data_IF_377129542028
#
_entry.id   IF_377129542028
#
_cell.length_a   1.000
_cell.length_b   1.000
_cell.length_c   1.000
_cell.angle_alpha   90.00
_cell.angle_beta   90.00
_cell.angle_gamma   90.00
#
_symmetry.space_group_name_H-M   'P 1'
#
loop_
_entity.id
_entity.type
_entity.pdbx_description
1 polymer ?
#
# COMPACT_ATOMS: atom_id res chain seq x y z
N UNK A 1 -16.44 24.23 10.25
CA UNK A 1 -16.19 22.95 11.35
C UNK A 1 -15.51 21.49 10.56
N UNK A 2 -15.53 21.12 9.55
CA UNK A 2 -15.31 19.95 8.75
C UNK A 2 -14.20 20.34 7.66
N UNK A 3 -14.00 21.87 7.23
CA UNK A 3 -12.86 22.20 6.39
C UNK A 3 -11.73 22.07 7.21
N UNK A 4 -11.49 22.79 8.76
CA UNK A 4 -10.45 23.32 9.60
C UNK A 4 -10.16 21.73 10.26
N UNK A 5 -10.03 20.75 10.09
CA UNK A 5 -9.79 19.73 10.39
C UNK A 5 -8.85 18.89 9.71
N UNK A 6 -9.79 18.86 8.58
CA UNK A 6 -9.28 18.21 7.32
C UNK A 6 -7.95 18.77 6.73
N UNK A 7 -7.93 20.46 7.24
CA UNK A 7 -6.42 21.20 6.82
C UNK A 7 -5.60 20.78 7.75
N UNK A 8 -5.84 20.15 8.91
CA UNK A 8 -4.22 19.64 10.17
C UNK A 8 -4.29 18.58 9.68
N UNK A 9 -5.26 17.77 9.55
CA UNK A 9 -4.63 16.02 9.10
C UNK A 9 -3.70 15.90 8.24
N UNK A 10 -4.05 16.76 6.98
CA UNK A 10 -2.96 16.93 5.72
C UNK A 10 -1.68 17.30 6.48
N UNK A 11 -1.26 18.31 7.36
CA UNK A 11 -0.49 18.93 7.61
C UNK A 11 0.45 18.29 8.44
N UNK A 12 -0.31 17.23 9.64
CA UNK A 12 0.94 16.77 9.68
C UNK A 12 1.02 15.37 8.76
N UNK A 13 0.73 15.08 7.95
CA UNK A 13 0.61 13.97 6.83
C UNK A 13 2.33 14.53 6.11
N UNK A 14 2.67 15.53 5.61
CA UNK A 14 3.51 15.88 5.27
C UNK A 14 4.97 16.30 5.51
N UNK A 15 4.68 16.56 6.83
CA UNK A 15 5.91 16.67 7.59
C UNK A 15 6.52 15.28 8.37
N UNK A 16 5.42 14.50 8.28
CA UNK A 16 6.40 12.87 8.60
C UNK A 16 6.81 12.44 7.21
N UNK A 17 6.49 12.85 6.12
CA UNK A 17 7.07 12.38 4.86
C UNK A 17 8.93 13.28 4.32
N UNK A 18 8.99 14.20 5.12
CA UNK A 18 10.31 15.30 5.35
C UNK A 18 10.93 14.75 6.28
N UNK A 19 10.84 13.64 7.24
CA UNK A 19 11.67 13.00 7.84
C UNK A 19 12.32 11.11 7.07
N UNK A 20 11.35 10.87 5.91
CA UNK A 20 11.63 9.57 5.70
C UNK A 20 12.68 9.94 3.98
N UNK A 21 13.14 10.59 3.85
CA UNK A 21 13.71 11.22 2.74
C UNK A 21 15.59 11.23 2.98
N UNK A 22 15.92 12.12 3.99
CA UNK A 22 17.28 12.60 4.07
C UNK A 22 18.10 11.98 5.11
N UNK A 23 17.76 10.46 5.46
CA UNK A 23 18.68 9.20 6.31
C UNK A 23 18.78 8.07 5.61
N UNK A 24 19.77 7.87 4.45
CA UNK A 24 20.71 6.88 4.24
C UNK A 24 20.01 5.78 3.54
N UNK A 25 19.90 5.25 2.33
CA UNK A 25 20.72 3.86 2.03
C UNK A 25 20.53 2.58 2.92
N UNK A 26 19.87 1.76 2.45
CA UNK A 26 19.82 0.56 3.35
C UNK A 26 20.02 -0.12 2.03
N UNK A 27 20.69 -0.98 1.61
CA UNK A 27 20.53 -1.90 0.39
C UNK A 27 19.48 -3.05 0.58
N UNK A 28 18.78 -2.77 0.02
CA UNK A 28 17.67 -4.13 0.00
C UNK A 28 18.46 -5.39 -0.42
N UNK A 29 18.94 -6.07 0.37
CA UNK A 29 19.60 -7.57 0.58
C UNK A 29 18.02 -8.44 0.60
N UNK A 30 17.50 -8.45 -0.06
CA UNK A 30 16.50 -9.44 -0.30
C UNK A 30 16.02 -9.61 -1.38
N UNK A 31 17.28 -10.41 -2.08
CA UNK A 31 16.96 -11.46 -3.23
C UNK A 31 15.97 -12.00 -3.11
N UNK A 32 14.81 -11.93 -2.48
CA UNK A 32 13.52 -12.65 -2.76
C UNK A 32 13.04 -12.63 -4.26
N UNK A 33 12.69 -13.55 -5.25
CA UNK A 33 12.58 -13.54 -6.59
C UNK A 33 11.21 -13.37 -6.31
N UNK A 34 11.01 -12.28 -7.05
CA UNK A 34 9.50 -11.46 -7.40
C UNK A 34 8.94 -12.49 -8.06
N UNK A 35 7.88 -13.91 -7.68
CA UNK A 35 7.04 -14.44 -8.28
C UNK A 35 6.64 -15.53 -7.29
N UNK A 36 6.40 -15.80 -6.31
CA UNK A 36 6.05 -16.90 -5.61
C UNK A 36 5.25 -16.18 -4.61
N UNK A 37 4.38 -15.36 -4.34
CA UNK A 37 3.44 -15.17 -3.69
C UNK A 37 2.51 -14.35 -4.46
N UNK A 38 0.97 -14.22 -4.01
CA UNK A 38 -0.23 -14.25 -5.09
C UNK A 38 -1.26 -13.50 -3.99
N UNK A 39 -1.76 -12.93 -3.73
CA UNK A 39 -2.86 -12.01 -3.15
C UNK A 39 -4.23 -12.06 -4.18
N UNK A 40 -4.97 -12.11 -3.70
CA UNK A 40 -6.59 -11.98 -4.39
C UNK A 40 -7.80 -11.26 -3.48
N UNK A 41 -8.16 -10.49 -3.76
CA UNK A 41 -9.87 -10.47 -2.94
C UNK A 41 -10.85 -11.25 -3.16
N UNK A 42 -11.69 -11.69 -1.89
CA UNK A 42 -12.47 -12.81 -1.67
C UNK A 42 -13.74 -11.83 -0.87
N UNK A 43 -14.80 -12.96 -1.31
CA UNK A 43 -16.21 -12.57 -0.54
C UNK A 43 -15.32 -12.15 0.79
N UNK A 44 -16.21 -11.49 1.45
CA UNK A 44 -16.37 -11.57 3.07
C UNK A 44 -16.59 -12.79 3.83
N UNK A 45 -16.18 -13.14 4.95
CA UNK A 45 -16.45 -14.19 5.48
C UNK A 45 -17.55 -13.84 6.25
N UNK A 46 -18.50 -15.24 6.35
CA UNK A 46 -19.73 -15.35 6.53
C UNK A 46 -19.68 -14.86 8.44
N UNK A 47 -19.80 -13.99 8.91
CA UNK A 47 -20.11 -13.45 10.34
C UNK A 47 -19.04 -13.13 11.27
N UNK A 48 -18.40 -12.11 10.12
CA UNK A 48 -17.11 -11.48 10.26
C UNK A 48 -17.58 -10.10 10.40
N UNK A 49 -17.95 -9.44 11.99
CA UNK A 49 -17.79 -8.49 12.51
C UNK A 49 -16.58 -7.74 12.82
N UNK A 50 -15.65 -6.31 11.75
CA UNK A 50 -14.57 -6.46 12.64
C UNK A 50 -14.12 -5.77 13.55
N UNK A 51 -13.30 -6.27 14.04
CA UNK A 51 -13.28 -6.03 15.58
C UNK A 51 -12.04 -4.68 16.02
N UNK A 52 -12.84 -3.80 16.12
CA UNK A 52 -12.65 -2.46 16.79
C UNK A 52 -12.94 -2.43 18.12
N UNK A 53 -12.93 -3.28 18.57
CA UNK A 53 -13.12 -3.49 19.99
C UNK A 53 -11.99 -2.32 20.69
N UNK A 54 -12.18 -1.51 21.77
CA UNK A 54 -11.23 -0.52 22.32
C UNK A 54 -10.69 -1.17 23.41
N UNK A 55 -10.28 -2.34 23.62
CA UNK A 55 -9.25 -3.13 24.92
C UNK A 55 -8.06 -2.63 24.84
N UNK A 56 -7.46 -3.26 25.67
CA UNK A 56 -5.74 -2.64 25.94
C UNK A 56 -5.08 -3.42 24.81
N UNK A 57 -4.84 -3.23 23.52
CA UNK A 57 -4.17 -3.39 22.14
C UNK A 57 -2.63 -3.08 22.61
N UNK A 58 -2.17 -4.08 22.22
CA UNK A 58 -0.36 -4.05 22.67
C UNK A 58 0.57 -3.88 20.84
N UNK A 59 0.74 -2.54 20.80
CA UNK A 59 1.64 -1.89 19.99
C UNK A 59 2.57 -3.17 19.52
N UNK A 60 2.88 -3.78 18.27
CA UNK A 60 3.87 -4.89 17.86
C UNK A 60 4.62 -4.09 17.31
N UNK A 61 6.03 -4.73 16.33
CA UNK A 61 7.04 -3.67 16.13
C UNK A 61 6.71 -3.62 14.39
N UNK A 62 6.56 -1.88 13.90
CA UNK A 62 6.23 -0.92 13.04
C UNK A 62 7.17 -1.92 11.82
N UNK A 63 6.62 -1.88 10.53
CA UNK A 63 7.51 -2.00 9.86
C UNK A 63 7.26 -0.99 8.56
N UNK A 64 8.42 -0.47 7.94
CA UNK A 64 8.52 0.36 6.93
C UNK A 64 9.23 0.42 5.97
N UNK A 65 8.67 0.38 4.59
CA UNK A 65 8.85 0.06 3.43
C UNK A 65 8.84 2.01 2.50
N UNK A 66 9.90 1.98 1.99
CA UNK A 66 10.13 3.19 0.83
C UNK A 66 10.38 3.23 -0.53
N UNK A 67 9.58 3.32 -1.37
CA UNK A 67 9.95 3.24 -2.68
C UNK A 67 10.24 4.53 -3.25
N UNK A 68 11.00 5.01 -4.20
CA UNK A 68 11.10 6.60 -4.96
C UNK A 68 11.33 6.08 -6.26
N UNK A 69 10.57 6.44 -7.56
CA UNK A 69 10.94 5.85 -9.07
C UNK A 69 10.55 7.63 -9.45
N UNK A 70 11.42 7.61 -10.41
CA UNK A 70 10.90 8.51 -11.84
C UNK A 70 10.35 8.06 -12.81
N UNK A 71 9.22 8.38 -13.42
CA UNK A 71 8.38 7.96 -14.19
C UNK A 71 8.95 9.37 -15.36
N UNK A 72 8.68 8.25 -16.61
CA UNK A 72 8.66 9.30 -17.44
C UNK A 72 7.59 9.54 -18.32
N UNK A 73 6.45 10.14 -17.12
CA UNK A 73 5.05 10.43 -17.80
C UNK A 73 4.40 11.68 -17.31
N UNK A 74 3.54 12.27 -17.54
CA UNK A 74 3.15 13.16 -16.45
C UNK A 74 1.77 12.95 -15.53
N UNK A 75 1.98 14.17 -14.68
CA UNK A 75 2.07 13.61 -13.27
C UNK A 75 0.28 13.60 -13.14
N UNK A 76 -0.34 14.07 -14.11
CA UNK A 76 -2.04 13.85 -13.96
C UNK A 76 -1.79 12.08 -14.76
N UNK A 77 -1.32 11.61 -15.92
CA UNK A 77 -1.75 10.43 -16.43
C UNK A 77 -0.78 9.47 -15.27
N UNK A 78 0.37 9.76 -14.81
CA UNK A 78 0.48 8.65 -13.63
C UNK A 78 -0.21 8.48 -12.36
N UNK A 79 -1.11 9.68 -12.04
CA UNK A 79 -1.89 9.82 -11.21
C UNK A 79 -2.87 8.90 -11.11
N UNK A 80 -4.07 8.98 -12.62
CA UNK A 80 -4.85 8.38 -12.80
C UNK A 80 -4.52 6.65 -12.88
N UNK A 81 -3.15 6.51 -13.80
CA UNK A 81 -2.58 4.79 -13.78
C UNK A 81 -2.85 4.61 -12.30
N UNK A 82 -2.01 5.43 -11.00
CA UNK A 82 -2.06 4.96 -10.18
C UNK A 82 -3.38 4.22 -9.36
N UNK A 83 -3.99 5.40 -8.77
CA UNK A 83 -5.73 5.10 -8.56
C UNK A 83 -6.39 4.09 -9.48
N UNK A 84 -6.11 4.11 -10.62
CA UNK A 84 -6.81 2.41 -11.39
C UNK A 84 -6.07 1.21 -11.22
N UNK A 85 -5.26 1.10 -11.18
CA UNK A 85 -4.21 0.29 -10.54
C UNK A 85 -4.04 -0.14 -9.72
N UNK A 86 -4.43 0.10 -7.96
CA UNK A 86 -4.58 0.11 -7.06
C UNK A 86 -5.67 -0.73 -6.76
N UNK A 87 -7.53 -0.06 -7.18
CA UNK A 87 -8.59 -0.57 -6.98
C UNK A 87 -8.71 -1.79 -7.79
N UNK A 88 -7.89 -1.84 -8.84
CA UNK A 88 -8.24 -2.83 -10.20
C UNK A 88 -7.51 -4.21 -9.57
N UNK A 89 -6.49 -4.03 -8.96
CA UNK A 89 -5.43 -4.80 -8.39
C UNK A 89 -5.89 -5.74 -7.73
N UNK A 90 -6.46 -7.13 -7.69
CA UNK A 90 -6.62 -8.38 -7.17
C UNK A 90 -7.81 -9.03 -7.15
N UNK A 91 -7.94 -8.52 -8.56
CA UNK A 91 -9.16 -9.38 -9.49
C UNK A 91 -10.39 -8.72 -9.73
N UNK A 92 -10.70 -8.15 -8.61
CA UNK A 92 -12.32 -7.19 -8.95
C UNK A 92 -12.27 -5.82 -9.85
N UNK A 93 -12.94 -5.77 -10.32
CA UNK A 93 -12.67 -4.46 -11.08
C UNK A 93 -13.82 -3.76 -10.35
N UNK A 94 -13.35 -2.27 -9.33
CA UNK A 94 -14.11 -1.32 -8.91
C UNK A 94 -14.57 -0.23 -9.75
N UNK A 95 -16.46 0.16 -9.67
CA UNK A 95 -16.85 0.39 -10.23
C UNK A 95 -16.76 1.86 -10.50
N UNK A 96 -16.72 2.72 -9.26
CA UNK A 96 -16.82 3.87 -8.90
C UNK A 96 -15.51 4.62 -8.68
N UNK A 97 -14.60 4.56 -9.64
CA UNK A 97 -13.35 4.38 -9.73
C UNK A 97 -12.78 6.34 -10.16
N UNK A 98 -14.11 6.80 -9.96
CA UNK A 98 -13.81 8.59 -10.69
C UNK A 98 -14.40 9.27 -9.25
N UNK A 99 -14.47 8.89 -8.17
CA UNK A 99 -14.70 8.87 -6.68
C UNK A 99 -13.35 9.09 -6.18
N UNK A 100 -13.15 10.46 -5.36
CA UNK A 100 -11.43 10.47 -4.70
C UNK A 100 -11.59 9.98 -3.69
N UNK A 101 -12.36 9.26 -2.98
CA UNK A 101 -12.34 8.32 -1.74
C UNK A 101 -13.04 7.20 -2.06
N UNK A 102 -12.68 6.56 -1.71
CA UNK A 102 -13.35 5.07 -1.74
C UNK A 102 -13.18 4.22 -0.38
N UNK A 103 -14.10 3.84 0.35
CA UNK A 103 -13.98 2.73 1.44
C UNK A 103 -15.44 1.50 1.33
N UNK A 104 -14.29 0.52 1.23
CA UNK A 104 -14.37 -0.95 1.35
C UNK A 104 -13.90 -1.74 2.01
N UNK A 105 -14.90 -3.29 2.03
CA UNK A 105 -14.54 -4.22 3.27
C UNK A 105 -14.22 -5.35 2.05
N UNK A 106 -13.56 -6.39 2.20
CA UNK A 106 -13.20 -7.63 1.44
C UNK A 106 -12.72 -9.24 2.30
N UNK A 107 -12.40 -10.10 1.66
CA UNK A 107 -11.93 -11.15 1.90
C UNK A 107 -10.33 -10.72 1.29
N UNK A 108 -8.90 -11.42 1.60
CA UNK A 108 -7.68 -11.34 1.47
C UNK A 108 -7.51 -13.04 1.22
N UNK A 109 -7.14 -13.80 0.11
CA UNK A 109 -6.60 -15.26 0.05
C UNK A 109 -4.83 -14.43 -0.10
N UNK A 110 -3.68 -15.05 0.37
CA UNK A 110 -2.42 -14.81 0.34
C UNK A 110 -1.78 -16.03 0.08
N UNK A 111 -1.33 -16.17 -0.90
CA UNK A 111 -0.75 -17.73 -1.20
C UNK A 111 1.12 -17.93 -1.15
N UNK A 112 1.83 -18.31 -1.01
CA UNK A 112 2.99 -18.92 -1.41
C UNK A 112 3.27 -19.69 -1.67
N UNK A 113 3.08 -20.28 -3.11
CA UNK A 113 3.69 -21.32 -3.61
C UNK A 113 4.82 -22.03 -3.96
N UNK A 114 5.84 -21.42 -3.04
CA UNK A 114 6.95 -22.14 -2.95
C UNK A 114 7.44 -22.63 -1.67
N UNK A 115 6.62 -22.19 -0.56
CA UNK A 115 6.77 -22.88 0.72
C UNK A 115 5.17 -23.71 0.77
N UNK A 116 4.15 -23.84 -0.44
CA UNK A 116 2.68 -24.14 -0.59
C UNK A 116 2.26 -24.02 1.30
N UNK A 117 2.71 -22.32 1.75
CA UNK A 117 1.38 -21.91 2.65
C UNK A 117 0.47 -20.94 2.01
N UNK A 118 -0.94 -20.72 2.41
CA UNK A 118 -1.67 -19.47 2.82
C UNK A 118 -2.09 -18.95 3.87
N UNK A 119 -2.56 -18.25 3.62
CA UNK A 119 -3.31 -17.12 4.85
C UNK A 119 -4.74 -16.34 4.28
N UNK A 120 -5.54 -16.39 4.70
CA UNK A 120 -7.06 -15.54 4.78
C UNK A 120 -6.88 -14.78 5.61
N UNK A 121 -7.36 -13.52 5.14
CA UNK A 121 -7.53 -12.34 6.04
C UNK A 121 -8.80 -11.66 5.64
N UNK A 122 -9.87 -10.55 6.83
CA UNK A 122 -10.76 -9.50 6.82
C UNK A 122 -9.97 -8.55 6.29
N UNK A 123 -10.07 -7.75 5.34
CA UNK A 123 -10.04 -5.95 5.59
C UNK A 123 -10.73 -4.87 4.87
N UNK A 124 -10.52 -4.13 6.17
CA UNK A 124 -11.36 -2.87 5.75
C UNK A 124 -10.50 -2.00 5.34
N UNK A 125 -10.39 -1.25 4.18
CA UNK A 125 -9.67 -0.05 4.02
C UNK A 125 -10.63 1.36 3.33
N UNK A 126 -9.64 2.58 3.85
CA UNK A 126 -10.68 3.63 3.12
C UNK A 126 -9.12 4.42 2.55
N UNK A 127 -9.40 4.56 1.03
CA UNK A 127 -8.59 5.13 0.00
C UNK A 127 -8.79 6.75 -0.59
N UNK A 128 -7.71 7.76 -0.27
CA UNK A 128 -8.33 9.54 -0.61
C UNK A 128 -6.87 9.43 -1.67
N UNK A 129 -7.43 10.35 -2.49
CA UNK A 129 -6.84 11.12 -3.69
C UNK A 129 -6.93 12.25 -3.83
N UNK A 130 -5.80 13.16 -3.46
CA UNK A 130 -5.97 14.49 -3.58
C UNK A 130 -5.43 15.22 -4.83
N UNK A 131 -5.62 15.64 -5.55
CA UNK A 131 -5.43 16.29 -6.69
C UNK A 131 -5.29 17.43 -6.48
N UNK A 132 -3.71 18.32 -6.72
CA UNK A 132 -3.40 19.46 -6.62
C UNK A 132 -2.83 20.19 -8.19
N UNK A 133 -2.53 21.28 -8.15
CA UNK A 133 -2.12 22.05 -9.35
C UNK A 133 -0.47 21.10 -9.31
N UNK A 134 0.21 21.10 -8.14
CA UNK A 134 1.54 20.50 -8.29
C UNK A 134 1.63 19.07 -7.88
N UNK A 135 1.07 18.42 -7.04
CA UNK A 135 1.39 17.37 -6.40
C UNK A 135 -0.19 16.63 -6.89
N UNK A 136 -0.18 14.98 -6.36
CA UNK A 136 -1.23 14.30 -5.98
C UNK A 136 -0.70 13.49 -4.70
N UNK A 137 -1.64 13.72 -4.22
CA UNK A 137 -1.39 12.31 -2.61
C UNK A 137 -2.59 11.15 -2.60
N UNK A 138 -2.12 10.36 -2.35
CA UNK A 138 -2.62 9.63 -1.84
C UNK A 138 -2.38 9.08 -0.42
N UNK A 139 -3.53 8.40 -0.31
CA UNK A 139 -3.65 8.41 1.46
C UNK A 139 -4.51 6.83 1.57
N UNK A 140 -3.58 6.26 1.95
CA UNK A 140 -4.81 4.65 2.70
C UNK A 140 -4.38 4.86 3.66
N UNK A 141 -5.83 3.96 4.65
CA UNK A 141 -5.75 3.17 6.21
C UNK A 141 -6.40 1.71 5.78
N UNK A 142 -5.89 1.15 6.35
CA UNK A 142 -6.27 -0.49 5.86
C UNK A 142 -6.35 -0.83 7.41
N UNK A 143 -7.03 -2.15 7.74
CA UNK A 143 -7.60 -3.11 8.90
C UNK A 143 -7.11 -3.95 8.09
N UNK A 144 -6.39 -5.09 8.44
CA UNK A 144 -6.64 -7.03 8.00
C UNK A 144 -6.27 -7.64 9.39
N UNK A 145 -7.04 -8.35 9.62
CA UNK A 145 -7.11 -9.30 10.60
C UNK A 145 -7.39 -11.01 10.03
N UNK A 146 -6.08 -11.60 9.72
CA UNK A 146 -6.33 -12.81 10.01
C UNK A 146 -7.38 -13.75 10.34
N UNK A 147 -7.65 -14.59 9.77
CA UNK A 147 -8.91 -16.11 10.35
C UNK A 147 -8.03 -17.11 10.09
N UNK A 148 -7.13 -17.24 9.06
CA UNK A 148 -7.04 -18.38 8.40
C UNK A 148 -5.36 -18.45 8.28
N UNK A 149 -4.34 -19.41 8.32
CA UNK A 149 -3.21 -19.65 8.32
C UNK A 149 -2.61 -21.26 8.05
N UNK A 150 -1.58 -21.23 7.11
CA UNK A 150 -2.05 -23.24 6.83
C UNK A 150 -2.85 -24.02 7.18
N UNK A 151 -3.88 -23.92 6.81
CA UNK A 151 -5.25 -24.37 7.05
C UNK A 151 -5.44 -24.88 8.56
N UNK A 152 -4.83 -23.48 9.77
CA UNK A 152 -5.11 -23.47 11.07
C UNK A 152 -6.39 -22.41 11.51
N UNK A 153 -6.85 -22.23 11.50
CA UNK A 153 -7.90 -21.06 12.59
C UNK A 153 -6.83 -19.83 12.95
N UNK A 154 -6.62 -18.74 12.75
CA UNK A 154 -5.82 -17.61 13.77
C UNK A 154 -7.12 -16.82 14.46
N UNK A 155 -6.65 -16.08 15.42
CA UNK A 155 -7.15 -14.93 16.16
C UNK A 155 -6.45 -14.19 16.80
N UNK A 156 -6.95 -12.94 17.72
CA UNK A 156 -6.29 -11.55 18.40
C UNK A 156 -4.95 -11.66 17.71
N UNK A 157 -4.98 -11.23 16.75
CA UNK A 157 -4.11 -10.29 15.96
C UNK A 157 -4.76 -9.33 15.07
N UNK A 158 -4.51 -8.34 14.27
CA UNK A 158 -4.19 -7.73 13.40
C UNK A 158 -3.55 -6.41 13.00
N UNK A 159 -3.49 -6.25 11.58
CA UNK A 159 -2.49 -5.28 11.03
C UNK A 159 -3.05 -3.97 10.77
N UNK A 160 -2.26 -2.64 10.89
CA UNK A 160 -2.85 -1.86 10.64
C UNK A 160 -1.78 -1.14 9.70
N UNK A 161 -2.53 -1.27 8.34
CA UNK A 161 -1.50 -0.58 7.01
C UNK A 161 -2.33 0.71 6.80
N UNK A 162 -1.04 1.42 6.61
CA UNK A 162 -0.58 3.21 6.06
C UNK A 162 0.37 3.54 5.19
N UNK A 163 -0.24 3.93 3.86
CA UNK A 163 0.52 4.22 2.77
C UNK A 163 0.10 5.44 2.30
N UNK A 164 1.20 6.05 1.99
CA UNK A 164 1.28 7.74 1.61
C UNK A 164 1.93 7.54 0.43
N UNK A 165 1.54 7.97 -0.92
CA UNK A 165 1.96 8.04 -2.23
C UNK A 165 2.13 9.73 -2.71
N UNK A 166 3.45 10.25 -2.45
CA UNK A 166 3.14 11.41 -3.22
C UNK A 166 3.37 11.70 -4.86
N UNK A 167 2.79 12.23 -5.51
CA UNK A 167 3.55 11.68 -6.91
C UNK A 167 3.30 13.64 -7.56
N UNK A 168 4.47 13.99 -7.82
CA UNK A 168 5.07 15.06 -8.20
C UNK A 168 5.78 15.42 -9.77
N UNK A 169 5.84 16.39 -10.31
CA UNK A 169 6.59 16.70 -11.53
C UNK A 169 8.47 16.95 -10.70
N UNK A 170 8.79 15.44 -11.91
CA UNK A 170 9.96 15.77 -11.72
C UNK A 170 11.32 17.02 -12.63
N UNK A 171 11.65 17.95 -11.80
CA UNK A 171 12.04 19.01 -12.10
C UNK A 171 13.51 18.76 -13.03
N UNK A 172 14.52 18.57 -14.11
CA UNK A 172 15.58 18.23 -13.97
C UNK A 172 16.47 19.25 -14.51
N UNK A 173 17.26 19.38 -13.35
CA UNK A 173 18.33 20.73 -13.50
C UNK A 173 18.78 20.68 -14.76
N UNK A 174 18.39 22.14 -15.35
CA UNK A 174 18.66 22.48 -16.84
C UNK A 174 20.07 22.73 -17.35
N UNK A 175 21.00 21.61 -17.33
CA UNK A 175 22.10 21.55 -18.12
C UNK A 175 22.60 20.47 -19.05
N UNK A 176 21.53 19.23 -19.46
CA UNK A 176 21.24 18.46 -20.56
C UNK A 176 20.38 18.82 -22.00
N UNK A 177 19.72 19.77 -21.36
CA UNK A 177 18.62 19.79 -22.68
C UNK A 177 18.99 20.84 -23.58
N UNK A 178 20.25 21.10 -23.89
CA UNK A 178 20.10 21.53 -25.23
C UNK A 178 19.56 20.66 -26.36
N UNK A 179 18.51 20.66 -26.68
CA UNK A 179 17.96 20.22 -27.79
C UNK A 179 17.24 18.82 -28.06
N UNK A 180 16.06 18.20 -27.15
CA UNK A 180 15.59 17.19 -27.52
C UNK A 180 14.46 17.20 -26.30
N UNK A 181 13.25 17.19 -26.71
CA UNK A 181 11.59 16.79 -26.55
C UNK A 181 11.87 17.39 -24.76
N UNK A 182 10.70 17.91 -24.77
CA UNK A 182 9.24 18.48 -23.52
C UNK A 182 9.21 17.42 -22.79
N UNK A 183 9.69 16.55 -22.19
CA UNK A 183 9.41 15.01 -21.62
C UNK A 183 8.98 15.55 -19.88
N UNK A 184 7.25 15.43 -19.92
CA UNK A 184 7.61 15.02 -18.65
C UNK A 184 7.79 14.06 -17.95
N UNK A 185 8.68 14.48 -17.12
CA UNK A 185 8.66 13.42 -15.49
C UNK A 185 8.00 13.50 -14.65
N UNK A 186 7.76 12.73 -14.30
CA UNK A 186 6.96 12.76 -12.74
C UNK A 186 7.82 12.00 -11.87
N UNK A 187 7.85 11.99 -10.09
CA UNK A 187 8.42 11.24 -9.51
C UNK A 187 7.62 10.64 -8.77
N UNK A 188 7.82 9.73 -8.14
CA UNK A 188 6.61 9.07 -7.09
C UNK A 188 7.45 8.83 -6.30
N UNK A 189 6.67 9.30 -4.83
CA UNK A 189 7.33 9.01 -4.18
C UNK A 189 6.64 7.84 -2.98
N UNK A 190 6.60 6.61 -2.33
CA UNK A 190 5.84 6.08 -1.79
C UNK A 190 6.11 5.49 -0.31
N UNK A 191 5.57 6.04 0.71
CA UNK A 191 6.03 5.79 2.39
C UNK A 191 4.50 4.32 2.48
N UNK A 192 5.25 3.37 3.18
CA UNK A 192 4.30 2.48 3.47
C UNK A 192 5.00 1.83 4.66
N UNK A 193 3.97 1.44 5.50
CA UNK A 193 3.56 1.71 6.79
C UNK A 193 3.01 0.19 7.81
N UNK A 194 3.90 -0.81 8.19
CA UNK A 194 2.46 -1.86 8.53
C UNK A 194 2.93 -2.06 9.70
N UNK A 195 2.00 -1.94 10.81
CA UNK A 195 1.92 -2.31 12.27
C UNK A 195 0.95 -3.16 12.64
N UNK A 196 1.69 -4.48 13.59
CA UNK A 196 0.92 -5.80 13.70
C UNK A 196 0.22 -5.33 15.32
N UNK A 197 -0.63 -5.43 16.07
CA UNK A 197 -1.43 -5.46 17.11
C UNK A 197 -1.87 -6.81 18.06
N UNK A 198 -1.55 -6.77 18.93
CA UNK A 198 -2.14 -7.95 19.53
C UNK A 198 -3.56 -7.52 20.49
N UNK A 199 -4.41 -8.32 20.80
CA UNK A 199 -5.27 -8.39 21.67
C UNK A 199 -4.83 -8.99 23.54
N UNK A 200 -4.52 -10.07 22.88
CA UNK A 200 -3.55 -10.78 24.22
C UNK A 200 -2.04 -10.75 24.09
N UNK A 201 -1.70 -9.71 25.15
CA UNK A 201 -0.12 -10.02 25.26
C UNK A 201 0.66 -10.86 25.01
N UNK A 202 0.14 -12.04 25.40
CA UNK A 202 0.80 -13.09 25.44
C UNK A 202 1.19 -13.64 23.83
N UNK A 203 0.37 -13.08 22.78
CA UNK A 203 0.99 -13.38 21.57
C UNK A 203 2.06 -13.43 20.97
N UNK A 204 2.62 -11.88 21.68
CA UNK A 204 3.40 -11.02 20.87
C UNK A 204 4.51 -12.25 20.97
N UNK A 205 4.81 -13.20 22.01
CA UNK A 205 5.49 -14.10 21.71
C UNK A 205 5.38 -15.35 21.45
N UNK A 206 4.42 -15.95 21.10
CA UNK A 206 3.84 -16.89 20.78
C UNK A 206 4.35 -16.70 18.77
N UNK A 207 5.57 -18.07 18.98
CA UNK A 207 6.01 -18.60 17.22
C UNK A 207 4.85 -18.59 16.10
N UNK A 208 3.75 -19.11 16.91
CA UNK A 208 2.77 -19.26 14.98
C UNK A 208 2.50 -17.86 15.01
N UNK A 209 1.78 -16.99 16.14
CA UNK A 209 1.47 -15.59 15.59
C UNK A 209 2.27 -15.11 15.02
N UNK A 210 3.43 -15.00 15.51
CA UNK A 210 4.87 -14.23 14.92
C UNK A 210 4.63 -14.86 13.42
N UNK A 211 5.10 -16.23 13.04
CA UNK A 211 4.57 -16.45 11.39
C UNK A 211 3.30 -16.52 10.79
N UNK A 212 2.46 -16.08 11.42
CA UNK A 212 1.26 -15.38 10.69
C UNK A 212 1.57 -13.97 10.28
N UNK A 213 2.20 -12.95 11.14
CA UNK A 213 2.69 -11.72 10.98
C UNK A 213 3.48 -11.84 9.71
N UNK A 214 4.54 -12.29 10.01
CA UNK A 214 5.95 -12.44 8.88
C UNK A 214 5.17 -12.71 7.85
N UNK A 215 4.34 -13.64 7.23
CA UNK A 215 3.77 -14.08 6.14
C UNK A 215 2.97 -12.55 5.72
N UNK A 216 2.16 -12.54 6.39
CA UNK A 216 1.35 -11.44 5.95
C UNK A 216 1.87 -10.14 5.56
N UNK A 217 3.13 -9.43 6.49
CA UNK A 217 3.75 -8.59 6.20
C UNK A 217 4.71 -8.56 4.82
N UNK A 218 5.35 -9.99 4.86
CA UNK A 218 5.85 -10.50 3.83
C UNK A 218 4.87 -10.15 2.21
N UNK A 219 4.03 -10.85 2.17
CA UNK A 219 2.52 -10.98 0.99
C UNK A 219 2.39 -9.42 1.25
N UNK A 220 1.94 -8.87 1.76
CA UNK A 220 1.40 -7.37 1.76
C UNK A 220 2.64 -5.98 1.29
N UNK A 221 3.55 -6.16 1.72
CA UNK A 221 4.95 -5.76 1.06
C UNK A 221 5.43 -6.28 -0.52
N UNK A 222 5.53 -7.28 -0.49
CA UNK A 222 5.83 -7.73 -1.79
C UNK A 222 4.58 -7.09 -2.96
N UNK A 223 3.18 -7.03 -2.71
CA UNK A 223 1.97 -6.30 -3.28
C UNK A 223 2.60 -5.13 -3.62
N UNK A 224 2.75 -4.19 -2.29
CA UNK A 224 3.31 -2.69 -2.45
C UNK A 224 3.97 -2.65 -3.41
N UNK A 225 4.96 -3.30 -3.17
CA UNK A 225 6.43 -3.54 -4.54
C UNK A 225 5.93 -3.55 -5.71
N UNK A 226 5.17 -4.16 -6.28
CA UNK A 226 4.53 -4.67 -7.32
C UNK A 226 3.41 -3.47 -8.02
N UNK A 227 3.25 -2.75 -7.24
CA UNK A 227 2.40 -1.57 -7.38
C UNK A 227 2.77 -0.48 -8.83
N UNK A 228 4.54 0.05 -8.54
CA UNK A 228 4.91 0.68 -8.59
C UNK A 228 5.33 0.26 -10.08
N UNK A 229 5.43 -0.87 -10.11
CA UNK A 229 6.08 -1.60 -11.67
C UNK A 229 4.53 -1.35 -12.40
N UNK A 230 3.71 -1.99 -11.95
CA UNK A 230 2.59 -2.16 -12.68
C UNK A 230 2.04 -1.26 -13.34
N UNK A 231 2.52 0.25 -12.52
CA UNK A 231 1.74 1.66 -12.99
C UNK A 231 2.82 1.96 -14.30
N UNK A 232 3.86 1.87 -14.06
CA UNK A 232 4.87 1.95 -15.17
C UNK A 232 4.21 1.01 -16.92
N UNK A 233 3.84 -0.45 -16.24
CA UNK A 233 3.58 -0.99 -17.39
C UNK A 233 2.11 -0.65 -17.98
N UNK A 234 0.94 -0.41 -17.31
CA UNK A 234 0.05 0.44 -17.39
C UNK A 234 0.08 1.81 -18.84
N UNK A 235 1.15 2.30 -17.70
CA UNK A 235 1.19 3.67 -18.42
C UNK A 235 2.09 3.38 -19.54
N UNK A 236 2.74 2.26 -20.40
CA UNK A 236 3.31 1.68 -21.24
C UNK A 236 2.79 0.98 -22.40
N UNK A 237 1.78 0.48 -21.85
CA UNK A 237 0.70 -0.04 -22.90
C UNK A 237 -0.60 0.51 -23.66
N UNK A 238 -0.73 2.09 -22.24
CA UNK A 238 -1.90 2.85 -22.71
C UNK A 238 -1.36 3.73 -23.75
N UNK A 239 0.34 3.89 -23.98
CA UNK A 239 1.02 4.60 -25.20
C UNK A 239 0.92 3.54 -26.30
N UNK A 240 1.47 2.32 -25.67
CA UNK A 240 1.62 1.80 -27.23
C UNK A 240 0.08 1.07 -27.79
N UNK A 241 -1.14 1.24 -26.92
CA UNK A 241 -2.23 1.20 -27.85
C UNK A 241 -2.79 2.68 -28.91
N UNK A 242 -2.21 3.57 -28.86
CA UNK A 242 -2.33 4.79 -29.69
C UNK A 242 -1.54 4.57 -31.19
#
# INVERSE_FOLDING_TARGET
MKLKMQYENEKQLVKSLEKMLHKRHVPANDTEPQATKQTRRTDIPDGHNGLLDEGKKLKGIERKFYDRRTMPFGMRSTGDAWWENWHNYRGQRFQDIAANEITESFGLEMSDFKTNVSATAYSQQISQRHVEDKRIVFVWDAYVEPFGFANERVSGVYLLEQNYVLIEPEFWSSERTRGRSNGSATRVSTCYVITPYFLDPKLKDDPKTMAVINFLVSALSTNIMALSEMVETLLLDQVLQR
#
